data_IF_911906759752
#
_entry.id   IF_911906759752
#
_cell.length_a   1.000
_cell.length_b   1.000
_cell.length_c   1.000
_cell.angle_alpha   90.00
_cell.angle_beta   90.00
_cell.angle_gamma   90.00
#
_symmetry.space_group_name_H-M   'P 1'
#
loop_
_entity.id
_entity.type
_entity.pdbx_description
1 polymer ?
#
# COMPACT_ATOMS: atom_id res chain seq x y z
N UNK A 1 -15.76 -18.42 -17.93
CA UNK A 1 -16.14 -19.33 -17.14
C UNK A 1 -14.86 -20.27 -16.87
N UNK A 2 -13.65 -20.22 -17.58
CA UNK A 2 -12.16 -20.78 -17.44
C UNK A 2 -11.66 -20.36 -16.29
N UNK A 3 -11.47 -19.05 -15.53
CA UNK A 3 -10.78 -18.29 -14.54
C UNK A 3 -11.08 -18.66 -13.43
N UNK A 4 -12.18 -19.37 -12.98
CA UNK A 4 -12.86 -19.87 -12.02
C UNK A 4 -12.25 -21.18 -11.42
N UNK A 5 -11.89 -22.29 -12.56
CA UNK A 5 -11.46 -23.34 -12.08
C UNK A 5 -9.53 -23.54 -12.25
N UNK A 6 -9.21 -22.65 -12.63
CA UNK A 6 -7.80 -22.02 -11.50
C UNK A 6 -7.80 -21.83 -9.99
N UNK A 7 -8.46 -20.88 -9.94
CA UNK A 7 -8.74 -20.26 -8.79
C UNK A 7 -9.36 -21.58 -7.81
N UNK A 8 -10.35 -22.68 -8.08
CA UNK A 8 -10.64 -24.01 -7.21
C UNK A 8 -9.62 -24.56 -6.92
N UNK A 9 -8.73 -24.89 -8.48
CA UNK A 9 -8.10 -25.73 -8.27
C UNK A 9 -6.68 -25.54 -7.02
N UNK A 10 -6.47 -23.99 -7.48
CA UNK A 10 -5.28 -24.00 -6.11
C UNK A 10 -6.15 -23.91 -4.83
N UNK A 11 -6.69 -23.67 -4.32
CA UNK A 11 -7.74 -23.43 -3.31
C UNK A 11 -7.58 -25.23 -2.72
N UNK A 12 -7.54 -26.35 -3.84
CA UNK A 12 -8.48 -27.56 -3.09
C UNK A 12 -6.54 -28.35 -3.32
N UNK A 13 -5.70 -27.36 -3.87
CA UNK A 13 -4.38 -27.96 -3.63
C UNK A 13 -4.06 -27.70 -2.71
N UNK A 14 -4.24 -26.01 -2.34
CA UNK A 14 -3.53 -25.58 -0.80
C UNK A 14 -4.38 -26.52 0.20
N UNK A 15 -5.48 -27.10 0.24
CA UNK A 15 -6.37 -27.60 1.38
C UNK A 15 -5.91 -29.60 1.24
N UNK A 16 -5.49 -29.58 0.27
CA UNK A 16 -4.36 -31.02 0.22
C UNK A 16 -3.13 -30.93 1.63
N UNK A 17 -2.28 -29.90 0.78
CA UNK A 17 -0.68 -29.25 1.23
C UNK A 17 -1.41 -29.58 2.93
N UNK A 18 -2.01 -28.64 3.48
CA UNK A 18 -2.57 -28.26 4.94
C UNK A 18 -2.89 -29.59 5.29
N UNK A 19 -3.64 -30.29 4.66
CA UNK A 19 -4.16 -31.95 5.16
C UNK A 19 -2.83 -32.66 5.53
N UNK A 20 -1.85 -32.95 4.52
CA UNK A 20 -1.31 -33.89 4.28
C UNK A 20 0.00 -32.90 5.35
N UNK A 21 0.15 -31.82 5.73
CA UNK A 21 0.74 -31.68 6.73
C UNK A 21 0.32 -31.87 8.36
N UNK A 22 -0.62 -31.99 8.61
CA UNK A 22 -1.61 -32.07 9.58
C UNK A 22 -1.48 -34.06 9.72
N UNK A 23 -1.34 -34.49 8.68
CA UNK A 23 -1.42 -35.84 8.80
C UNK A 23 0.61 -36.30 9.02
N UNK A 24 1.10 -35.44 8.49
CA UNK A 24 2.74 -35.68 8.87
C UNK A 24 2.96 -34.93 10.26
N UNK A 25 2.63 -34.46 10.64
CA UNK A 25 2.18 -33.93 12.28
C UNK A 25 1.68 -35.02 13.37
N UNK A 26 0.75 -35.66 12.84
CA UNK A 26 -0.21 -36.90 13.67
C UNK A 26 1.29 -38.18 13.91
N UNK A 27 1.93 -38.05 13.20
CA UNK A 27 2.92 -39.39 12.81
C UNK A 27 4.24 -38.98 13.81
N UNK A 28 4.07 -37.97 14.71
CA UNK A 28 5.36 -37.33 15.44
C UNK A 28 4.56 -37.65 16.92
N UNK A 29 3.69 -38.27 17.32
CA UNK A 29 2.94 -38.12 18.16
C UNK A 29 3.13 -40.19 18.79
N UNK A 30 4.45 -39.79 19.93
CA UNK A 30 4.60 -40.82 20.47
C UNK A 30 3.24 -42.00 21.14
N UNK A 31 3.52 -43.35 20.69
CA UNK A 31 1.84 -44.19 21.21
C UNK A 31 2.14 -44.13 22.74
N UNK A 32 0.80 -43.09 23.10
CA UNK A 32 0.24 -43.54 24.67
C UNK A 32 -1.23 -44.58 24.42
N UNK A 33 -0.54 -45.43 24.56
CA UNK A 33 -1.58 -46.44 24.04
C UNK A 33 -3.23 -46.19 25.06
N UNK A 34 -4.19 -45.78 24.46
CA UNK A 34 -5.45 -45.53 25.62
C UNK A 34 -6.29 -46.77 25.14
N UNK A 35 -6.52 -47.47 26.68
CA UNK A 35 -7.69 -48.72 26.22
C UNK A 35 -8.91 -47.67 26.29
N UNK A 36 -9.32 -47.45 25.58
CA UNK A 36 -10.96 -47.16 25.17
C UNK A 36 -11.58 -48.59 24.82
N UNK A 37 -12.66 -48.79 25.69
CA UNK A 37 -13.88 -50.20 25.71
C UNK A 37 -14.93 -48.70 24.86
N UNK A 38 -15.02 -49.34 23.69
CA UNK A 38 -16.15 -48.68 22.85
C UNK A 38 -17.49 -48.32 23.87
N UNK A 39 -18.13 -47.17 23.79
CA UNK A 39 -19.66 -47.59 23.70
C UNK A 39 -20.05 -46.21 22.74
N UNK A 40 -20.41 -47.38 21.69
CA UNK A 40 -21.10 -47.00 20.45
C UNK A 40 -22.22 -46.12 21.07
N UNK A 41 -22.40 -44.94 21.42
CA UNK A 41 -23.56 -44.21 21.45
C UNK A 41 -23.83 -43.91 19.75
N UNK A 42 -24.62 -44.71 18.82
CA UNK A 42 -25.30 -43.89 17.87
C UNK A 42 -26.77 -43.63 18.35
N UNK A 43 -26.97 -42.46 18.03
CA UNK A 43 -28.17 -41.86 17.99
C UNK A 43 -29.45 -42.59 17.29
N UNK A 44 -29.77 -43.39 18.07
CA UNK A 44 -31.01 -44.23 16.76
C UNK A 44 -32.08 -43.67 17.53
N UNK A 45 -32.83 -42.69 16.88
CA UNK A 45 -34.46 -42.48 17.33
C UNK A 45 -34.98 -43.60 17.29
N UNK A 46 -34.97 -44.41 18.57
CA UNK A 46 -35.72 -45.33 18.89
C UNK A 46 -37.31 -44.90 19.49
N UNK A 47 -38.32 -44.99 18.68
CA UNK A 47 -39.46 -45.16 18.95
C UNK A 47 -40.16 -45.35 20.84
N UNK A 48 -39.38 -45.76 21.48
CA UNK A 48 -39.41 -46.56 22.52
C UNK A 48 -40.54 -45.82 23.76
N UNK A 49 -40.99 -45.00 23.31
CA UNK A 49 -41.69 -43.71 24.34
C UNK A 49 -43.17 -43.96 24.25
N UNK A 50 -43.58 -44.60 24.34
CA UNK A 50 -45.49 -44.83 24.73
C UNK A 50 -45.28 -43.23 25.83
N UNK A 51 -46.00 -42.36 26.09
CA UNK A 51 -46.22 -41.49 26.58
C UNK A 51 -46.41 -41.99 28.20
N UNK A 52 -45.60 -41.91 28.70
CA UNK A 52 -45.49 -42.30 29.90
C UNK A 52 -46.03 -40.87 30.61
N UNK A 53 -47.35 -40.97 31.16
CA UNK A 53 -47.50 -39.60 31.39
C UNK A 53 -46.75 -39.05 32.75
N UNK A 54 -45.46 -38.43 32.68
CA UNK A 54 -44.36 -37.66 33.44
C UNK A 54 -44.79 -37.03 34.29
N UNK A 55 -46.21 -35.90 33.64
CA UNK A 55 -46.66 -34.60 34.25
C UNK A 55 -47.77 -35.53 36.29
N UNK A 56 -47.67 -36.30 36.04
CA UNK A 56 -48.49 -37.01 37.42
C UNK A 56 -47.72 -37.46 38.13
N UNK A 57 -46.30 -37.75 37.94
CA UNK A 57 -45.52 -38.18 38.49
C UNK A 57 -44.90 -37.20 39.56
N UNK A 58 -45.34 -36.99 41.18
CA UNK A 58 -44.40 -36.49 42.39
C UNK A 58 -43.12 -36.27 42.62
N UNK A 59 -42.19 -37.00 42.18
CA UNK A 59 -41.32 -36.85 42.02
C UNK A 59 -40.38 -35.91 40.61
N UNK A 60 -40.58 -36.61 39.80
CA UNK A 60 -40.43 -35.76 38.45
C UNK A 60 -40.80 -34.05 38.49
N UNK A 61 -41.92 -33.54 39.17
CA UNK A 61 -42.57 -32.46 39.20
C UNK A 61 -41.94 -31.41 40.33
N UNK A 62 -41.56 -32.49 41.10
CA UNK A 62 -40.55 -31.33 42.20
C UNK A 62 -39.25 -30.99 41.31
N UNK A 63 -38.83 -32.37 40.94
CA UNK A 63 -37.62 -31.98 39.70
C UNK A 63 -37.70 -31.12 39.10
N UNK A 64 -38.54 -30.46 38.22
CA UNK A 64 -38.89 -29.76 37.17
C UNK A 64 -39.18 -27.95 37.32
N UNK A 65 -40.12 -28.57 39.38
CA UNK A 65 -40.21 -27.18 39.37
C UNK A 65 -38.71 -26.58 40.32
N UNK A 66 -37.90 -27.64 40.98
CA UNK A 66 -36.29 -27.32 41.11
C UNK A 66 -35.69 -26.26 40.45
N UNK A 67 -35.57 -27.05 38.94
CA UNK A 67 -34.82 -26.82 37.60
C UNK A 67 -35.65 -25.40 37.12
N UNK A 68 -36.84 -25.21 37.29
CA UNK A 68 -37.39 -23.87 36.69
C UNK A 68 -37.28 -22.84 37.91
N UNK A 69 -37.36 -22.86 39.11
CA UNK A 69 -36.97 -21.91 39.87
C UNK A 69 -35.05 -21.51 39.94
N UNK A 70 -34.49 -22.84 39.84
CA UNK A 70 -32.66 -22.00 39.87
C UNK A 70 -32.76 -21.38 38.21
N UNK A 71 -33.31 -22.24 36.90
CA UNK A 71 -33.01 -21.24 35.58
C UNK A 71 -33.86 -19.93 35.81
N UNK A 72 -34.82 -19.63 36.17
CA UNK A 72 -35.40 -18.68 36.83
C UNK A 72 -34.42 -17.72 37.22
N UNK A 73 -33.79 -18.02 38.41
CA UNK A 73 -32.39 -17.21 38.70
C UNK A 73 -31.78 -16.80 38.22
N UNK A 74 -31.36 -17.68 37.03
CA UNK A 74 -29.87 -17.65 36.17
C UNK A 74 -30.57 -16.69 35.20
N UNK A 75 -31.88 -16.52 34.90
CA UNK A 75 -31.92 -15.31 33.86
C UNK A 75 -32.01 -13.91 34.65
N UNK A 76 -32.59 -13.98 35.49
CA UNK A 76 -32.65 -12.78 36.25
C UNK A 76 -31.18 -12.22 36.85
N UNK A 77 -29.98 -13.31 36.93
CA UNK A 77 -28.74 -12.76 37.07
C UNK A 77 -28.11 -12.12 35.42
N UNK A 78 -28.68 -13.01 34.88
CA UNK A 78 -28.05 -12.70 33.20
C UNK A 78 -28.67 -11.58 32.83
N UNK A 79 -29.81 -11.16 33.18
CA UNK A 79 -30.79 -9.95 32.61
C UNK A 79 -29.99 -8.78 33.04
N UNK A 80 -29.55 -8.78 34.33
CA UNK A 80 -29.13 -8.01 35.22
C UNK A 80 -27.88 -7.44 34.96
N UNK A 81 -26.57 -8.13 34.59
CA UNK A 81 -25.42 -8.68 34.16
C UNK A 81 -25.06 -7.74 32.29
N UNK A 82 -26.74 -8.26 31.75
CA UNK A 82 -26.90 -7.23 30.53
C UNK A 82 -27.28 -6.64 30.58
N UNK A 83 -27.99 -5.51 31.54
CA UNK A 83 -28.45 -4.26 31.52
C UNK A 83 -26.69 -3.43 31.79
N UNK A 84 -26.27 -3.96 32.83
CA UNK A 84 -24.80 -2.43 33.29
C UNK A 84 -24.10 -2.87 32.08
N UNK A 85 -23.73 -4.03 31.69
CA UNK A 85 -22.97 -4.46 30.25
C UNK A 85 -23.65 -3.38 29.09
N UNK A 86 -25.16 -3.34 28.41
CA UNK A 86 -25.38 -2.37 27.65
C UNK A 86 -24.97 -0.83 27.71
N UNK A 87 -25.29 -0.66 29.41
CA UNK A 87 -25.02 0.66 30.08
C UNK A 87 -23.66 1.22 29.38
N UNK A 88 -22.42 0.88 29.98
CA UNK A 88 -21.19 1.04 30.00
C UNK A 88 -21.14 0.96 28.29
N UNK A 89 -21.34 0.51 27.62
CA UNK A 89 -21.62 0.49 25.83
C UNK A 89 -22.23 1.67 25.63
N UNK A 90 -23.12 2.16 25.69
CA UNK A 90 -23.77 3.49 25.27
C UNK A 90 -22.86 4.28 25.79
N UNK A 91 -22.54 4.48 26.70
CA UNK A 91 -21.69 5.68 27.88
C UNK A 91 -20.36 5.69 26.85
N UNK A 92 -19.83 4.84 26.48
CA UNK A 92 -18.26 4.70 25.77
C UNK A 92 -18.69 5.26 24.13
N UNK A 93 -19.99 4.89 23.64
CA UNK A 93 -20.20 5.58 22.20
C UNK A 93 -20.73 6.58 22.83
N UNK A 94 -21.12 7.36 23.48
CA UNK A 94 -21.83 8.67 23.48
C UNK A 94 -20.12 9.22 23.78
N UNK A 95 -19.42 8.76 24.69
CA UNK A 95 -18.43 9.40 24.34
C UNK A 95 -17.73 9.61 23.40
N UNK A 96 -17.27 8.47 22.62
CA UNK A 96 -16.60 8.65 20.77
C UNK A 96 -17.05 9.27 20.28
N UNK A 97 -18.55 9.34 20.12
CA UNK A 97 -19.32 10.40 19.38
C UNK A 97 -18.78 11.98 19.85
N UNK A 98 -18.89 12.23 21.19
CA UNK A 98 -19.33 13.53 21.32
C UNK A 98 -17.43 14.11 20.71
N UNK A 99 -16.41 13.14 21.28
CA UNK A 99 -15.05 13.16 20.52
C UNK A 99 -14.67 13.22 18.74
N UNK A 100 -15.55 12.72 18.16
CA UNK A 100 -15.99 12.88 16.91
C UNK A 100 -16.09 14.14 16.61
N UNK A 101 -17.36 14.63 16.80
CA UNK A 101 -18.14 16.50 16.76
C UNK A 101 -17.48 17.50 17.19
N UNK A 102 -16.49 17.10 18.51
CA UNK A 102 -15.28 18.19 18.41
C UNK A 102 -14.46 18.32 17.24
N UNK A 103 -13.83 17.18 17.21
CA UNK A 103 -12.88 16.98 16.01
C UNK A 103 -13.63 17.56 14.78
N UNK A 104 -14.69 17.07 14.31
CA UNK A 104 -14.75 17.88 13.09
C UNK A 104 -15.74 19.20 13.39
N UNK A 105 -15.56 19.94 14.26
CA UNK A 105 -15.81 21.14 14.52
C UNK A 105 -14.56 22.09 14.19
N UNK A 106 -13.23 21.39 14.59
CA UNK A 106 -11.79 21.72 14.84
C UNK A 106 -11.70 21.82 13.50
N UNK A 107 -11.41 20.64 12.45
CA UNK A 107 -11.30 20.58 11.43
C UNK A 107 -12.26 21.66 10.37
N UNK A 108 -13.57 21.93 10.75
CA UNK A 108 -14.12 23.20 9.71
C UNK A 108 -13.80 24.43 10.74
N UNK A 109 -13.32 24.93 11.77
CA UNK A 109 -12.98 26.23 11.79
C UNK A 109 -10.93 26.30 11.48
N UNK A 110 -10.85 25.20 11.32
CA UNK A 110 -9.50 25.14 10.54
C UNK A 110 -9.56 25.87 8.85
N UNK A 111 -10.59 25.10 8.46
CA UNK A 111 -10.54 24.91 6.81
C UNK A 111 -11.05 26.74 6.45
N UNK A 112 -12.00 26.85 7.53
CA UNK A 112 -12.16 28.40 7.18
C UNK A 112 -11.66 29.24 7.38
N UNK A 113 -10.67 28.99 8.40
CA UNK A 113 -9.26 29.76 8.37
C UNK A 113 -8.64 30.26 7.62
N UNK A 114 -8.58 29.12 7.27
CA UNK A 114 -7.75 28.52 6.19
C UNK A 114 -7.80 29.48 4.36
N UNK A 115 -9.36 29.19 4.42
CA UNK A 115 -9.95 29.56 3.01
C UNK A 115 -10.18 31.52 3.08
N UNK A 116 -10.20 32.00 5.06
CA UNK A 116 -10.33 33.38 4.71
C UNK A 116 -8.70 33.63 4.85
N UNK A 117 -7.64 33.57 5.07
CA UNK A 117 -6.55 33.67 5.03
C UNK A 117 -6.04 33.37 3.18
N UNK A 118 -6.81 32.86 2.27
CA UNK A 118 -6.52 32.85 0.85
C UNK A 118 -7.01 33.94 0.32
N UNK A 119 -8.27 33.87 1.24
CA UNK A 119 -9.14 35.52 0.26
C UNK A 119 -9.02 36.69 0.89
N UNK A 120 -7.81 36.71 1.98
CA UNK A 120 -7.43 38.18 1.70
C UNK A 120 -5.76 38.29 1.09
N UNK A 121 -5.40 37.22 1.02
CA UNK A 121 -4.26 37.37 -0.23
C UNK A 121 -4.73 37.92 -1.41
N UNK A 122 -4.97 39.13 -1.71
CA UNK A 122 -5.70 40.06 -2.67
C UNK A 122 -4.36 39.67 -3.87
N UNK A 123 -4.68 39.44 -4.96
CA UNK A 123 -3.58 39.17 -6.34
C UNK A 123 -3.05 40.57 -6.89
N UNK A 124 -2.89 41.23 -5.95
CA UNK A 124 -2.17 42.75 -6.36
C UNK A 124 -1.06 42.78 -5.20
N UNK A 125 -1.51 42.29 -3.74
CA UNK A 125 0.13 42.01 -3.09
C UNK A 125 1.43 41.40 -3.64
N UNK A 126 1.20 40.39 -4.68
CA UNK A 126 1.79 39.61 -4.46
C UNK A 126 2.65 40.35 -6.21
N UNK A 127 3.88 40.76 -5.75
CA UNK A 127 4.55 41.23 -7.41
C UNK A 127 4.55 40.11 -8.37
N UNK A 128 3.76 40.66 -9.94
CA UNK A 128 3.27 39.62 -10.55
C UNK A 128 4.38 39.57 -11.35
N UNK A 129 5.03 38.07 -10.81
CA UNK A 129 5.68 37.63 -12.05
C UNK A 129 4.52 36.89 -13.11
N UNK A 130 4.24 37.46 -13.83
CA UNK A 130 3.12 36.53 -15.15
C UNK A 130 4.37 35.05 -15.57
N UNK A 131 4.31 34.08 -15.09
CA UNK A 131 4.39 32.68 -15.36
C UNK A 131 3.40 32.37 -16.31
N UNK A 132 3.13 32.38 -17.72
CA UNK A 132 2.09 31.91 -18.35
C UNK A 132 1.40 30.36 -17.87
N UNK A 133 0.28 30.00 -17.82
CA UNK A 133 -0.01 28.69 -17.12
C UNK A 133 0.85 27.04 -17.78
N UNK A 134 0.89 27.44 -19.23
CA UNK A 134 1.74 26.37 -19.92
C UNK A 134 3.00 26.23 -19.34
N UNK A 135 4.28 26.60 -18.58
CA UNK A 135 4.95 26.16 -18.13
C UNK A 135 4.96 25.89 -16.98
N UNK A 136 4.27 26.08 -15.88
CA UNK A 136 3.84 25.55 -14.44
C UNK A 136 3.67 24.29 -14.57
N UNK A 137 2.96 23.24 -15.49
CA UNK A 137 2.40 22.34 -15.22
C UNK A 137 3.24 21.19 -16.05
N UNK A 138 4.23 21.31 -16.63
CA UNK A 138 5.27 20.74 -17.11
C UNK A 138 6.24 21.08 -16.22
N UNK A 139 6.74 21.91 -15.82
CA UNK A 139 7.70 22.56 -14.69
C UNK A 139 7.69 21.39 -13.62
N UNK A 140 6.28 21.42 -12.96
CA UNK A 140 5.96 20.69 -11.95
C UNK A 140 5.97 19.22 -11.97
N UNK A 141 5.89 18.63 -13.25
CA UNK A 141 5.74 17.31 -13.74
C UNK A 141 7.53 17.09 -13.71
N UNK A 142 8.01 17.73 -14.39
CA UNK A 142 9.92 17.95 -14.43
C UNK A 142 10.22 17.74 -13.28
N UNK A 143 9.91 18.73 -12.35
CA UNK A 143 10.22 19.08 -10.85
C UNK A 143 10.27 18.01 -10.16
N UNK A 144 8.80 17.31 -10.01
CA UNK A 144 8.66 15.96 -9.23
C UNK A 144 9.70 14.74 -10.27
N UNK A 145 9.71 14.58 -11.07
CA UNK A 145 10.66 13.91 -11.90
C UNK A 145 12.46 13.97 -11.19
N UNK A 146 12.78 15.34 -11.18
CA UNK A 146 14.03 15.55 -10.88
C UNK A 146 14.14 15.81 -9.67
N UNK A 147 13.24 15.72 -8.27
CA UNK A 147 13.46 16.19 -6.82
C UNK A 147 13.79 14.74 -6.14
N UNK A 148 12.68 13.76 -6.93
CA UNK A 148 12.32 12.74 -6.33
C UNK A 148 14.09 11.37 -6.12
N UNK A 149 15.14 12.29 -5.69
CA UNK A 149 16.55 11.60 -5.02
C UNK A 149 16.97 12.31 -3.99
N UNK A 150 16.08 13.60 -3.64
CA UNK A 150 16.74 14.44 -2.39
C UNK A 150 15.73 14.47 -1.61
N UNK A 151 15.37 13.29 -0.72
CA UNK A 151 14.61 13.56 0.89
C UNK A 151 13.22 13.62 1.13
N UNK A 152 12.59 13.05 1.60
CA UNK A 152 11.28 13.00 2.67
C UNK A 152 9.99 13.41 1.78
N UNK A 153 9.94 12.01 1.51
CA UNK A 153 8.32 11.73 1.68
C UNK A 153 7.66 10.13 2.01
N UNK A 154 7.79 10.06 3.05
CA UNK A 154 7.60 9.19 4.40
C UNK A 154 8.84 7.89 4.60
N UNK A 155 9.73 8.33 5.33
CA UNK A 155 10.46 7.29 6.83
C UNK A 155 9.10 6.54 7.32
N UNK A 156 8.14 6.11 6.76
CA UNK A 156 7.22 4.75 7.87
C UNK A 156 7.65 3.93 7.85
N UNK A 157 8.59 2.77 6.93
CA UNK A 157 9.20 1.90 6.70
C UNK A 157 10.37 2.01 7.48
N UNK A 158 10.43 3.02 8.66
CA UNK A 158 11.92 2.41 9.49
C UNK A 158 11.78 1.38 10.54
N UNK A 159 11.92 0.23 10.08
CA UNK A 159 12.08 -0.66 11.07
C UNK A 159 12.99 -2.10 10.06
N UNK A 160 13.61 -1.53 9.14
CA UNK A 160 13.67 -3.17 8.45
C UNK A 160 15.69 -2.59 7.88
N UNK A 161 16.56 -4.00 7.70
CA UNK A 161 17.32 -3.82 7.36
C UNK A 161 17.55 -3.05 5.80
N UNK A 162 16.96 -2.74 5.02
CA UNK A 162 16.14 -2.27 3.57
C UNK A 162 17.09 -1.12 3.75
N UNK A 163 17.41 -0.43 4.68
CA UNK A 163 17.74 1.07 4.26
C UNK A 163 19.05 0.87 4.39
N UNK A 164 19.99 -0.10 4.38
CA UNK A 164 21.72 -0.34 3.55
C UNK A 164 20.86 -0.82 2.33
N UNK A 165 20.77 -1.67 1.71
CA UNK A 165 20.06 -2.24 0.37
C UNK A 165 19.64 -0.69 -0.12
N UNK A 166 18.47 -0.56 0.30
CA UNK A 166 17.71 0.27 -0.65
C UNK A 166 19.11 2.07 -0.97
N UNK A 167 19.99 2.27 0.14
CA UNK A 167 20.94 3.36 -0.36
C UNK A 167 21.93 2.80 -1.16
N UNK A 168 22.27 1.53 -0.97
CA UNK A 168 23.54 1.04 -1.71
C UNK A 168 22.88 1.19 -3.21
N UNK A 169 21.48 0.66 -3.52
CA UNK A 169 20.63 0.79 -4.77
C UNK A 169 20.99 1.89 -5.28
N UNK A 170 20.53 2.94 -4.69
CA UNK A 170 20.25 4.50 -5.12
C UNK A 170 22.14 4.96 -5.10
N UNK A 171 22.83 4.30 -4.37
CA UNK A 171 24.55 4.82 -4.81
C UNK A 171 24.83 4.01 -6.13
N UNK A 172 24.24 2.87 -6.38
CA UNK A 172 25.01 2.41 -7.74
C UNK A 172 24.17 2.78 -8.77
N UNK A 173 22.73 3.34 -8.86
CA UNK A 173 21.77 4.08 -9.71
C UNK A 173 22.71 5.18 -10.14
N UNK A 174 23.32 6.09 -8.88
CA UNK A 174 23.74 7.77 -9.30
C UNK A 174 25.14 7.16 -10.07
N UNK A 175 25.64 6.70 -9.25
CA UNK A 175 27.37 6.56 -10.18
C UNK A 175 26.82 5.73 -11.49
N UNK A 176 25.70 4.96 -12.18
CA UNK A 176 25.36 4.73 -13.51
C UNK A 176 25.10 5.87 -14.71
N UNK A 177 23.90 6.20 -13.74
CA UNK A 177 23.45 8.10 -14.10
C UNK A 177 23.91 8.74 -14.56
N UNK A 178 25.15 9.34 -13.69
CA UNK A 178 26.30 10.15 -13.65
C UNK A 178 26.69 9.62 -14.99
N UNK A 179 27.38 8.88 -15.14
CA UNK A 179 28.42 7.91 -16.20
C UNK A 179 27.68 7.89 -17.70
N UNK A 180 25.89 7.52 -17.80
CA UNK A 180 25.73 7.92 -18.91
C UNK A 180 25.12 9.01 -19.23
N UNK A 181 25.01 10.10 -18.03
CA UNK A 181 24.63 11.96 -18.56
C UNK A 181 26.31 12.25 -19.45
N UNK A 182 27.44 11.92 -18.73
CA UNK A 182 28.67 12.30 -19.18
C UNK A 182 28.78 11.67 -20.75
N UNK A 183 28.73 10.71 -21.19
CA UNK A 183 28.54 10.27 -22.25
C UNK A 183 27.73 10.58 -23.04
N UNK A 184 26.56 11.10 -22.81
CA UNK A 184 25.59 11.72 -23.47
C UNK A 184 26.33 13.25 -23.46
N UNK A 185 26.72 13.79 -22.59
CA UNK A 185 27.12 15.26 -22.63
C UNK A 185 28.37 15.46 -23.32
N UNK A 186 29.38 14.57 -23.52
CA UNK A 186 30.84 14.21 -24.52
C UNK A 186 29.72 14.29 -25.88
N UNK A 187 28.83 13.21 -26.38
CA UNK A 187 28.19 13.66 -28.02
C UNK A 187 27.82 14.93 -28.56
N UNK A 188 27.32 16.68 -27.28
CA UNK A 188 27.32 17.65 -27.13
C UNK A 188 28.46 18.45 -28.26
N UNK A 189 28.13 18.98 -29.30
CA UNK A 189 28.93 19.62 -30.48
C UNK A 189 30.29 20.76 -30.02
N UNK A 190 30.55 20.36 -29.75
CA UNK A 190 32.16 21.41 -29.33
C UNK A 190 32.22 21.62 -27.74
N UNK A 191 31.08 21.11 -26.87
CA UNK A 191 31.00 21.01 -25.32
C UNK A 191 32.23 20.24 -24.64
N UNK A 192 32.86 18.77 -25.54
CA UNK A 192 33.63 18.52 -24.65
C UNK A 192 35.05 18.82 -25.27
N UNK A 193 35.06 19.52 -26.30
CA UNK A 193 36.21 20.27 -26.62
C UNK A 193 36.36 21.90 -25.82
N UNK A 194 35.44 22.35 -25.51
CA UNK A 194 35.40 23.43 -24.42
C UNK A 194 35.91 23.46 -23.22
N UNK A 195 35.31 22.18 -22.68
CA UNK A 195 35.36 21.86 -21.21
C UNK A 195 36.75 20.65 -20.75
N UNK A 196 37.01 20.31 -21.78
CA UNK A 196 38.23 19.03 -21.36
C UNK A 196 37.71 18.02 -20.16
N UNK A 197 38.85 18.34 -19.19
CA UNK A 197 38.65 17.25 -18.21
C UNK A 197 37.47 18.03 -17.17
N UNK A 198 36.96 19.13 -17.25
CA UNK A 198 36.18 19.88 -16.54
C UNK A 198 35.04 19.54 -17.06
N UNK A 199 34.15 18.94 -17.90
CA UNK A 199 32.85 18.06 -18.56
C UNK A 199 32.76 17.04 -17.17
N UNK A 200 33.98 16.36 -16.19
CA UNK A 200 33.42 15.79 -15.12
C UNK A 200 32.78 16.16 -14.21
N UNK A 201 33.18 17.28 -13.54
CA UNK A 201 32.41 18.05 -12.43
C UNK A 201 31.39 18.95 -12.83
N UNK A 202 30.87 18.80 -14.22
CA UNK A 202 29.52 19.24 -14.74
C UNK A 202 28.39 18.55 -14.72
N UNK A 203 28.33 17.40 -14.24
CA UNK A 203 27.53 16.18 -13.74
C UNK A 203 27.76 16.03 -12.48
N UNK A 204 26.25 16.09 -11.76
CA UNK A 204 26.45 15.61 -9.97
C UNK A 204 25.21 15.07 -9.83
N UNK A 205 25.01 14.59 -8.63
CA UNK A 205 24.08 13.70 -8.23
C UNK A 205 22.93 14.22 -8.01
N UNK A 206 22.67 15.59 -8.65
CA UNK A 206 21.43 16.16 -8.42
C UNK A 206 20.74 17.23 -9.36
N UNK A 207 21.79 17.11 -10.89
CA UNK A 207 21.74 17.40 -11.59
C UNK A 207 21.50 16.28 -13.22
N UNK A 208 21.90 15.14 -12.88
CA UNK A 208 22.05 14.65 -13.64
C UNK A 208 20.85 13.97 -14.63
N UNK A 209 19.85 13.79 -13.93
CA UNK A 209 18.48 13.45 -14.09
C UNK A 209 17.70 14.62 -15.03
N UNK A 210 17.98 15.59 -15.32
CA UNK A 210 17.29 17.12 -14.99
C UNK A 210 17.97 17.84 -15.83
N UNK A 211 16.98 17.79 -17.51
CA UNK A 211 17.41 18.34 -18.35
C UNK A 211 17.70 20.01 -18.06
N UNK A 212 16.76 20.84 -17.70
CA UNK A 212 16.84 22.53 -17.48
C UNK A 212 17.91 22.70 -16.59
N UNK A 213 18.06 21.66 -15.22
CA UNK A 213 19.11 21.73 -14.55
C UNK A 213 20.75 21.36 -14.94
N UNK A 214 21.04 20.33 -15.29
CA UNK A 214 22.09 20.56 -16.37
C UNK A 214 22.14 21.88 -16.98
N UNK A 215 21.55 22.30 -18.09
CA UNK A 215 21.49 23.23 -18.94
C UNK A 215 21.89 24.43 -18.67
N UNK A 216 21.21 25.12 -16.90
CA UNK A 216 21.74 25.49 -16.23
C UNK A 216 23.07 25.51 -15.46
N UNK A 217 23.63 24.54 -15.04
CA UNK A 217 24.60 24.15 -14.71
C UNK A 217 25.98 24.39 -16.25
N UNK A 218 25.79 23.81 -17.04
CA UNK A 218 26.19 24.08 -18.52
C UNK A 218 26.68 25.95 -19.41
N UNK A 219 25.28 26.52 -18.60
CA UNK A 219 24.96 28.00 -18.85
C UNK A 219 26.10 28.51 -18.27
N UNK A 220 26.35 28.46 -16.90
CA UNK A 220 26.99 28.79 -16.29
C UNK A 220 28.23 28.68 -15.93
N UNK A 221 28.99 27.83 -16.52
CA UNK A 221 29.70 27.31 -16.66
C UNK A 221 30.79 27.93 -18.13
N UNK A 222 29.96 27.72 -19.14
CA UNK A 222 29.92 28.13 -20.44
C UNK A 222 30.20 29.48 -20.74
N UNK A 223 28.98 30.28 -19.98
CA UNK A 223 28.59 31.75 -20.39
C UNK A 223 30.14 32.44 -20.19
N UNK A 224 31.11 32.09 -19.14
CA UNK A 224 32.10 33.50 -18.83
C UNK A 224 32.93 33.19 -19.86
N UNK A 225 33.12 31.70 -20.01
CA UNK A 225 34.00 31.54 -21.33
C UNK A 225 33.80 31.55 -23.10
N UNK A 226 32.65 31.34 -23.34
CA UNK A 226 32.21 32.48 -24.45
C UNK A 226 31.73 34.43 -24.23
N UNK A 227 31.97 34.40 -23.12
CA UNK A 227 32.35 36.14 -23.16
C UNK A 227 33.91 36.73 -23.14
N UNK A 228 35.08 35.58 -22.88
CA UNK A 228 35.93 35.77 -22.94
C UNK A 228 36.73 36.19 -24.56
N UNK A 229 37.38 37.18 -24.62
CA UNK A 229 38.02 37.75 -25.88
C UNK A 229 38.78 36.76 -26.07
N UNK A 230 38.85 34.95 -26.89
CA UNK A 230 39.90 34.36 -27.37
C UNK A 230 40.12 34.46 -28.77
N UNK A 231 41.25 34.16 -29.26
CA UNK A 231 41.56 34.21 -30.47
C UNK A 231 40.62 33.48 -31.64
N UNK A 232 40.30 32.16 -30.84
CA UNK A 232 39.70 31.12 -31.65
C UNK A 232 38.43 30.92 -30.83
N UNK A 233 37.08 31.25 -31.87
CA UNK A 233 35.88 30.96 -31.01
C UNK A 233 35.53 29.99 -30.91
N UNK A 234 35.20 28.83 -29.14
CA UNK A 234 35.04 27.77 -29.53
C UNK A 234 33.53 27.43 -30.34
N UNK A 235 33.79 26.20 -31.17
CA UNK A 235 32.35 26.12 -31.90
C UNK A 235 31.18 25.44 -31.30
N UNK A 236 31.07 25.54 -29.29
CA UNK A 236 29.81 25.38 -28.68
C UNK A 236 29.59 26.86 -28.75
N UNK A 237 30.29 28.10 -28.45
CA UNK A 237 30.00 29.83 -28.57
C UNK A 237 29.36 30.35 -29.97
N UNK A 238 30.18 29.52 -30.79
CA UNK A 238 29.48 29.64 -31.70
C UNK A 238 28.20 29.90 -32.07
N UNK A 239 27.58 28.08 -31.87
CA UNK A 239 26.18 27.87 -31.96
C UNK A 239 25.39 28.39 -30.98
N UNK A 240 26.03 28.80 -30.00
CA UNK A 240 25.16 29.66 -28.68
C UNK A 240 24.60 30.52 -29.03
N UNK A 241 25.82 31.71 -29.90
CA UNK A 241 25.31 33.16 -30.02
C UNK A 241 24.83 33.58 -31.27
N UNK A 242 24.29 31.67 -32.07
CA UNK A 242 23.67 31.91 -33.49
C UNK A 242 24.25 32.29 -34.91
N UNK A 243 25.89 31.99 -34.79
CA UNK A 243 26.50 32.58 -35.71
C UNK A 243 27.26 30.87 -36.61
N UNK A 244 26.40 30.03 -36.12
CA UNK A 244 26.68 28.77 -36.72
C UNK A 244 25.23 28.25 -37.51
N UNK A 245 25.89 27.13 -38.34
CA UNK A 245 24.56 26.76 -38.87
C UNK A 245 23.56 25.68 -38.21
N UNK A 246 24.16 24.82 -37.16
CA UNK A 246 23.33 24.40 -36.09
C UNK A 246 22.63 25.58 -35.06
N UNK A 247 21.59 25.21 -34.74
CA UNK A 247 20.83 25.89 -34.02
C UNK A 247 21.11 25.63 -32.33
N UNK A 248 20.91 26.44 -31.58
CA UNK A 248 21.37 26.10 -29.89
C UNK A 248 20.16 25.60 -29.40
N UNK A 249 18.57 25.20 -30.23
CA UNK A 249 17.96 24.51 -30.11
C UNK A 249 18.15 22.78 -30.14
N UNK A 250 19.13 22.14 -31.10
CA UNK A 250 19.60 21.30 -31.01
C UNK A 250 20.86 20.85 -30.25
N UNK A 251 21.37 21.97 -29.30
CA UNK A 251 22.36 21.55 -28.27
C UNK A 251 20.85 21.36 -27.02
N UNK A 252 20.01 22.23 -27.06
CA UNK A 252 19.28 22.04 -26.13
C UNK A 252 18.67 20.66 -26.56
N UNK A 253 18.26 20.07 -27.03
CA UNK A 253 17.52 18.67 -27.34
C UNK A 253 18.59 17.63 -26.97
N UNK A 254 20.34 17.67 -27.51
CA UNK A 254 20.76 16.51 -27.05
C UNK A 254 21.68 16.94 -26.14
N UNK A 255 21.52 18.18 -25.06
CA UNK A 255 21.36 17.72 -23.30
C UNK A 255 20.13 17.19 -22.95
N UNK A 256 18.91 17.41 -23.62
CA UNK A 256 17.62 17.06 -22.99
C UNK A 256 17.81 15.23 -22.99
N UNK A 257 17.91 14.71 -23.74
CA UNK A 257 18.02 13.65 -24.25
C UNK A 257 19.57 12.43 -23.88
N UNK A 258 20.33 13.50 -23.18
CA UNK A 258 21.71 12.89 -22.50
C UNK A 258 21.03 12.63 -20.66
N UNK A 259 20.25 13.84 -20.88
CA UNK A 259 19.52 13.65 -19.11
C UNK A 259 18.81 12.39 -18.78
N UNK A 260 17.69 12.37 -19.98
CA UNK A 260 16.70 10.86 -20.09
C UNK A 260 17.17 10.33 -20.29
N UNK A 261 18.82 9.70 -20.87
CA UNK A 261 19.39 8.49 -21.11
C UNK A 261 19.80 8.28 -19.89
N UNK A 262 20.27 9.26 -19.18
CA UNK A 262 20.92 8.88 -17.57
C UNK A 262 19.59 8.82 -16.35
N UNK A 263 18.43 9.38 -16.79
CA UNK A 263 17.89 8.85 -16.33
C UNK A 263 17.28 7.28 -16.31
N UNK A 264 17.13 6.62 -17.47
CA UNK A 264 16.59 5.50 -17.88
C UNK A 264 17.83 4.44 -17.16
N UNK A 265 18.81 4.83 -17.41
CA UNK A 265 19.85 3.87 -16.97
C UNK A 265 19.86 3.71 -15.45
N UNK A 266 19.69 5.07 -15.13
CA UNK A 266 19.85 4.78 -13.16
C UNK A 266 18.37 4.53 -12.39
N UNK A 267 17.30 4.12 -13.41
CA UNK A 267 16.07 3.55 -12.92
C UNK A 267 16.56 1.97 -13.12
N UNK A 268 17.04 1.65 -14.46
CA UNK A 268 17.41 0.23 -15.02
C UNK A 268 18.17 -0.22 -14.02
N UNK A 269 19.22 0.23 -13.03
CA UNK A 269 20.41 0.02 -12.55
C UNK A 269 19.98 -0.12 -10.77
N UNK A 270 18.89 0.78 -10.39
CA UNK A 270 18.21 0.45 -9.37
C UNK A 270 17.53 -0.50 -9.05
N UNK A 271 16.47 -1.21 -10.18
CA UNK A 271 16.02 -1.87 -10.42
C UNK A 271 16.56 -3.30 -10.28
N UNK A 272 17.78 -3.68 -10.98
CA UNK A 272 18.76 -4.14 -11.41
C UNK A 272 19.13 -4.77 -9.77
N UNK A 273 19.61 -3.80 -9.11
CA UNK A 273 20.09 -4.14 -7.33
C UNK A 273 19.15 -4.64 -6.78
N UNK A 274 17.72 -3.95 -6.76
CA UNK A 274 16.59 -3.93 -5.43
C UNK A 274 16.60 -5.47 -6.12
N UNK A 275 15.97 -6.31 -7.33
CA UNK A 275 15.85 -7.72 -7.61
C UNK A 275 16.49 -8.78 -7.54
N UNK A 276 18.04 -8.01 -7.69
CA UNK A 276 19.27 -8.97 -7.22
C UNK A 276 19.13 -9.33 -5.53
N UNK A 277 18.42 -8.65 -4.89
CA UNK A 277 17.91 -8.44 -3.29
C UNK A 277 17.14 -9.29 -2.95
N UNK A 278 15.96 -9.05 -3.38
CA UNK A 278 14.34 -9.19 -3.54
C UNK A 278 13.87 -10.36 -4.37
N UNK A 279 14.22 -11.29 -3.80
CA UNK A 279 14.38 -12.32 -4.62
C UNK A 279 12.55 -12.96 -3.41
N UNK A 280 11.84 -13.95 -4.06
CA UNK A 280 10.52 -14.30 -3.61
C UNK A 280 11.08 -15.21 -2.83
N UNK A 281 12.45 -15.95 -2.26
CA UNK A 281 12.64 -16.75 -1.23
C UNK A 281 12.56 -15.62 0.09
N UNK A 282 13.65 -14.52 -0.31
CA UNK A 282 14.34 -14.02 0.77
C UNK A 282 12.90 -13.17 0.85
N UNK A 283 11.89 -12.44 0.53
CA UNK A 283 10.63 -12.21 1.06
C UNK A 283 9.63 -12.95 1.90
N UNK A 284 9.53 -14.33 1.48
CA UNK A 284 8.63 -15.49 2.05
C UNK A 284 9.26 -15.96 3.34
N UNK A 285 10.70 -15.72 3.23
CA UNK A 285 11.56 -15.78 4.92
C UNK A 285 11.74 -14.95 5.22
N UNK A 286 11.50 -13.68 4.97
CA UNK A 286 11.07 -12.49 5.64
C UNK A 286 10.28 -12.26 6.62
N UNK A 287 9.86 -11.66 8.22
CA UNK A 287 8.92 -11.60 9.22
C UNK A 287 7.79 -11.05 8.30
N UNK A 288 8.17 -10.06 7.48
CA UNK A 288 7.31 -9.41 6.97
C UNK A 288 6.58 -9.72 5.80
N UNK A 289 6.82 -10.63 5.12
CA UNK A 289 6.36 -11.04 3.68
C UNK A 289 5.33 -12.22 4.41
N UNK A 290 6.11 -13.36 5.47
CA UNK A 290 4.97 -13.89 6.29
C UNK A 290 3.74 -13.00 7.08
N UNK A 291 4.18 -11.98 7.45
CA UNK A 291 2.65 -11.06 8.00
C UNK A 291 2.18 -10.56 7.41
N UNK A 292 2.44 -10.18 6.08
CA UNK A 292 1.45 -10.04 5.22
C UNK A 292 0.84 -11.02 4.43
N UNK A 293 1.28 -11.98 4.13
CA UNK A 293 0.96 -13.60 3.62
C UNK A 293 -0.12 -13.57 4.49
N UNK A 294 -0.09 -13.51 5.73
CA UNK A 294 -1.22 -14.17 6.83
C UNK A 294 -2.50 -13.22 7.28
N UNK A 295 -2.26 -11.75 7.10
CA UNK A 295 -3.08 -10.65 6.30
C UNK A 295 -3.76 -11.02 5.72
N UNK A 296 -3.22 -11.63 4.11
CA UNK A 296 -3.92 -11.59 3.23
C UNK A 296 -5.06 -13.20 3.39
N UNK A 297 -4.38 -13.88 4.08
CA UNK A 297 -5.40 -15.28 4.12
C UNK A 297 -6.47 -14.94 4.99
N UNK A 298 -6.19 -13.85 6.14
CA UNK A 298 -7.37 -13.49 7.11
C UNK A 298 -8.31 -12.63 6.24
N UNK A 299 -7.88 -11.95 5.36
CA UNK A 299 -8.93 -11.29 4.67
C UNK A 299 -9.89 -12.41 3.44
N UNK A 300 -9.43 -13.12 3.28
CA UNK A 300 -9.23 -14.44 2.32
C UNK A 300 -10.99 -14.89 2.86
N UNK A 301 -10.72 -15.48 3.93
CA UNK A 301 -11.15 -16.12 4.65
C UNK A 301 -12.12 -15.19 5.61
N UNK A 302 -12.00 -14.45 6.21
CA UNK A 302 -13.36 -13.02 6.29
C UNK A 302 -14.14 -13.54 5.18
N UNK A 303 -13.60 -12.51 3.89
CA UNK A 303 -14.45 -12.66 2.57
C UNK A 303 -15.31 -13.58 2.48
N UNK A 304 -14.77 -14.89 2.71
CA UNK A 304 -14.92 -16.09 2.29
C UNK A 304 -16.69 -16.50 3.04
N UNK A 305 -16.74 -16.09 4.83
CA UNK A 305 -17.45 -16.32 5.65
C UNK A 305 -18.68 -15.46 5.36
N UNK A 306 -18.09 -14.16 5.28
CA UNK A 306 -19.03 -13.11 5.03
C UNK A 306 -20.60 -13.54 3.48
N UNK A 307 -19.36 -13.51 2.32
CA UNK A 307 -20.69 -14.30 1.86
C UNK A 307 -21.39 -15.59 1.50
N UNK A 308 -20.77 -16.45 2.73
CA UNK A 308 -22.05 -18.11 2.59
C UNK A 308 -22.65 -17.38 3.69
N UNK A 309 -22.74 -16.63 4.96
CA UNK A 309 -23.19 -15.90 5.69
C UNK A 309 -24.76 -15.06 4.71
N UNK A 310 -24.18 -14.13 3.84
CA UNK A 310 -24.90 -13.22 2.88
C UNK A 310 -25.82 -14.21 2.52
N UNK A 311 -25.40 -15.26 1.88
CA UNK A 311 -25.99 -16.64 0.68
C UNK A 311 -27.10 -17.03 2.30
N UNK A 312 -26.63 -17.45 2.91
CA UNK A 312 -28.11 -18.08 4.14
C UNK A 312 -29.11 -17.42 4.23
N UNK A 313 -28.56 -15.63 4.69
CA UNK A 313 -29.23 -14.72 5.23
C UNK A 313 -30.60 -14.35 4.03
N UNK A 314 -30.26 -14.34 2.68
CA UNK A 314 -31.00 -14.52 1.23
C UNK A 314 -31.49 -15.40 1.49
N UNK A 315 -31.73 -16.74 1.48
CA UNK A 315 -32.13 -17.83 1.03
C UNK A 315 -33.27 -17.71 2.24
N UNK A 316 -32.56 -17.57 3.81
CA UNK A 316 -34.26 -17.32 4.28
C UNK A 316 -35.06 -16.25 4.31
N UNK A 317 -34.89 -15.13 3.72
CA UNK A 317 -35.30 -14.01 3.67
C UNK A 317 -36.94 -14.65 2.40
N UNK A 318 -35.95 -15.50 1.52
CA UNK A 318 -36.75 -16.25 0.47
C UNK A 318 -37.94 -16.84 0.67
N UNK A 319 -37.36 -17.82 1.52
CA UNK A 319 -38.41 -18.68 2.34
C UNK A 319 -39.35 -18.09 2.77
N UNK A 320 -39.47 -16.96 4.33
CA UNK A 320 -39.97 -16.21 4.65
C UNK A 320 -41.36 -15.61 3.44
N UNK A 321 -41.04 -14.82 2.56
CA UNK A 321 -41.76 -14.31 1.83
C UNK A 321 -42.91 -15.59 1.06
N UNK A 322 -42.17 -16.97 0.72
CA UNK A 322 -43.44 -17.65 0.34
C UNK A 322 -44.13 -17.68 1.50
N UNK A 323 -43.41 -18.05 2.67
CA UNK A 323 -45.07 -18.30 3.72
C UNK A 323 -45.72 -17.33 4.10
N UNK A 324 -45.11 -16.20 4.28
CA UNK A 324 -46.61 -14.69 4.03
C UNK A 324 -47.18 -14.86 2.97
N UNK A 325 -47.10 -15.28 1.70
CA UNK A 325 -48.03 -15.50 0.21
C UNK A 325 -48.73 -16.78 0.48
N UNK A 326 -48.41 -17.59 1.34
CA UNK A 326 -49.24 -18.56 1.76
C UNK A 326 -50.39 -18.75 3.17
N UNK A 327 -50.26 -17.20 3.16
CA UNK A 327 -51.05 -17.42 4.55
C UNK A 327 -52.21 -15.89 4.28
N UNK A 328 -51.75 -15.62 3.35
CA UNK A 328 -53.02 -14.39 2.69
C UNK A 328 -53.70 -15.40 1.59
N UNK A 329 -53.82 -16.73 1.17
CA UNK A 329 -55.00 -17.12 0.40
C UNK A 329 -55.35 -18.10 1.51
#
# INVERSE_FOLDING_TARGET
MKVHYISILLFTILLNILLLSSQVYNQRNYYITPRHTETNRSLCECELYAPANYDSDTEMKRVMENFSKQTQQRFHEYDERMKTTRQKCREQCDKEIQKIILKDKLEKQMEQQLTTLETKIDTNDIPTCVCEKSMADKVEKGCLRCGGILSTAFPEFGLIGGTLVYSAAVNAATKIGMKAALGGLESVNGLSALLQENIKYLVTATNFRCPDALLRTIDTITTPVCNSKQRITPLYCSIKSGKNTMTFSDIKIKISNAAESAASASDVAKAEVLNATFTWETFFSSPLGISLLVTVCIIIILSIIYLILRYRRKKKMKKKLQYIKLLEE
#
